data_IF_767516812333
#
_entry.id   IF_767516812333
#
_cell.length_a   1.000
_cell.length_b   1.000
_cell.length_c   1.000
_cell.angle_alpha   90.00
_cell.angle_beta   90.00
_cell.angle_gamma   90.00
#
_symmetry.space_group_name_H-M   'P 1'
#
loop_
_entity.id
_entity.type
_entity.pdbx_description
1 polymer ?
#
# COMPACT_ATOMS: atom_id res chain seq x y z
N UNK A 1 -0.84 14.10 0.74
CA UNK A 1 0.14 13.06 -0.16
C UNK A 1 1.11 13.22 -1.38
N UNK A 2 2.19 12.43 -0.87
CA UNK A 2 3.45 12.57 -2.31
C UNK A 2 3.48 11.58 -3.14
N UNK A 3 3.92 11.63 -3.52
CA UNK A 3 4.53 10.00 -4.54
C UNK A 3 5.28 9.56 -3.56
N UNK A 4 5.60 8.08 -3.25
CA UNK A 4 6.40 7.42 -2.41
C UNK A 4 7.05 6.37 -2.77
N UNK A 5 8.06 5.79 -2.26
CA UNK A 5 8.72 4.49 -2.43
C UNK A 5 7.74 3.11 -2.03
N UNK A 6 7.87 1.95 -3.26
CA UNK A 6 7.35 0.81 -2.68
C UNK A 6 7.63 0.24 -1.35
N UNK A 7 8.57 0.49 -0.33
CA UNK A 7 9.16 0.05 0.75
C UNK A 7 8.21 0.74 1.54
N UNK A 8 7.99 1.70 1.52
CA UNK A 8 7.06 3.32 2.40
C UNK A 8 5.96 2.65 2.16
N UNK A 9 5.50 2.46 1.23
CA UNK A 9 3.84 2.00 1.29
C UNK A 9 4.07 0.84 2.44
N UNK A 10 4.58 -0.31 2.27
CA UNK A 10 4.54 -1.77 3.02
C UNK A 10 5.06 -1.04 4.17
N UNK A 11 5.80 -0.35 4.88
CA UNK A 11 6.15 -0.12 6.03
C UNK A 11 4.54 0.97 6.67
N UNK A 12 4.40 1.60 6.33
CA UNK A 12 3.03 2.59 6.40
C UNK A 12 1.99 1.43 6.48
N UNK A 13 1.57 0.53 5.14
CA UNK A 13 0.56 -0.20 5.94
C UNK A 13 0.89 -1.33 6.88
N UNK A 14 1.96 -1.58 6.87
CA UNK A 14 2.37 -2.73 8.26
C UNK A 14 1.82 -2.18 9.83
N UNK A 15 1.85 -0.05 9.61
CA UNK A 15 1.11 0.22 10.87
C UNK A 15 0.11 0.31 11.15
N UNK A 16 -0.70 0.59 10.17
CA UNK A 16 -2.65 -0.11 9.76
C UNK A 16 -2.50 -1.28 10.05
N UNK A 17 -1.69 -2.25 10.21
CA UNK A 17 -2.12 -3.55 10.70
C UNK A 17 -1.97 -4.60 9.77
N UNK A 18 -1.67 -4.46 8.81
CA UNK A 18 -1.34 -5.10 7.25
C UNK A 18 -0.13 -6.05 7.46
N UNK A 19 -0.12 -7.29 7.00
CA UNK A 19 0.70 -8.11 6.79
C UNK A 19 1.32 -8.79 5.70
N UNK A 20 2.37 -8.97 5.44
CA UNK A 20 3.19 -8.96 4.56
C UNK A 20 4.54 -8.79 4.12
N UNK A 21 4.90 -8.74 2.81
CA UNK A 21 3.84 -8.71 1.43
C UNK A 21 4.24 -10.27 1.28
N UNK A 22 3.01 -10.77 1.02
CA UNK A 22 2.91 -11.86 0.13
C UNK A 22 3.30 -11.91 -1.16
N UNK A 23 4.19 -12.87 -1.42
CA UNK A 23 4.21 -13.27 -2.77
C UNK A 23 2.39 -13.69 -3.62
N UNK A 24 2.44 -12.72 -4.52
CA UNK A 24 1.29 -12.97 -5.49
C UNK A 24 1.86 -13.36 -7.31
N UNK A 25 1.21 -14.24 -8.09
CA UNK A 25 2.03 -14.27 -8.98
C UNK A 25 2.47 -13.32 -9.79
N UNK A 26 2.05 -12.53 -10.14
CA UNK A 26 2.41 -11.06 -10.99
C UNK A 26 2.86 -9.83 -9.98
N UNK A 27 2.42 -10.23 -8.96
CA UNK A 27 1.79 -8.56 -8.43
C UNK A 27 1.77 -9.05 -6.25
N UNK A 28 2.90 -9.23 -5.18
CA UNK A 28 2.57 -9.31 -4.27
C UNK A 28 1.32 -8.16 -3.71
N UNK A 29 1.21 -9.14 -2.56
CA UNK A 29 -0.05 -8.72 -1.91
C UNK A 29 -0.05 -8.21 -0.32
N UNK A 30 -0.44 -7.30 0.56
CA UNK A 30 -0.77 -7.36 1.63
C UNK A 30 -1.99 -7.90 2.03
N UNK A 31 -2.55 -7.95 3.58
CA UNK A 31 -3.81 -8.78 4.00
C UNK A 31 -4.01 -7.86 5.76
N UNK A 32 -5.13 -7.66 5.82
CA UNK A 32 -5.65 -7.31 7.22
C UNK A 32 -6.82 -8.19 7.39
N UNK A 33 -6.76 -9.30 7.57
CA UNK A 33 -8.27 -9.77 8.32
C UNK A 33 -8.40 -10.35 6.68
N UNK A 34 -9.89 -10.30 6.53
CA UNK A 34 -10.46 -10.75 5.22
C UNK A 34 -9.88 -9.66 3.98
N UNK A 35 -9.44 -8.43 4.34
CA UNK A 35 -8.70 -7.22 3.22
C UNK A 35 -7.58 -7.92 2.53
N UNK A 36 -7.37 -8.06 1.31
CA UNK A 36 -6.69 -8.21 0.70
C UNK A 36 -6.33 -6.93 -0.56
N UNK A 37 -5.20 -6.13 -0.22
CA UNK A 37 -4.60 -5.40 -1.14
C UNK A 37 -3.13 -5.70 -2.02
N UNK A 38 -3.34 -5.59 -3.11
CA UNK A 38 -2.17 -5.59 -4.31
C UNK A 38 -1.07 -4.61 -3.68
N UNK A 39 -0.14 -4.66 -3.79
CA UNK A 39 1.04 -4.02 -3.96
C UNK A 39 1.80 -4.00 -5.60
N UNK A 40 1.81 -2.48 -5.86
CA UNK A 40 2.46 -2.30 -7.30
C UNK A 40 4.31 -3.01 -6.96
N UNK A 41 5.01 -3.39 -8.31
CA UNK A 41 6.11 -3.82 -8.78
C UNK A 41 7.05 -2.92 -8.49
N UNK A 42 8.35 -3.62 -7.92
CA UNK A 42 9.80 -2.41 -7.72
C UNK A 42 9.75 -1.86 -9.31
N UNK A 43 9.50 -0.69 -9.75
CA UNK A 43 10.11 -0.14 -11.26
C UNK A 43 11.02 0.80 -11.12
N UNK A 44 11.28 0.94 -10.21
CA UNK A 44 12.04 1.50 -9.50
C UNK A 44 12.02 3.82 -9.80
N UNK A 45 10.45 3.50 -9.44
CA UNK A 45 10.06 4.90 -9.34
C UNK A 45 8.97 4.45 -8.69
N UNK A 46 8.41 5.95 -8.00
CA UNK A 46 7.68 6.34 -6.93
C UNK A 46 6.32 6.40 -7.36
N UNK A 47 5.47 5.75 -6.79
CA UNK A 47 3.89 5.39 -6.68
C UNK A 47 3.39 6.28 -6.70
N UNK A 48 2.86 7.25 -7.85
CA UNK A 48 2.05 7.94 -8.41
C UNK A 48 0.91 8.06 -7.54
N UNK A 49 0.46 9.43 -6.88
CA UNK A 49 -0.84 9.74 -6.15
C UNK A 49 -1.90 8.81 -6.11
N UNK A 50 -2.32 9.27 -7.22
CA UNK A 50 -3.64 8.56 -8.18
C UNK A 50 -3.41 6.61 -7.93
N UNK A 51 -2.16 5.85 -7.84
CA UNK A 51 -1.95 4.99 -7.54
C UNK A 51 -2.12 4.75 -6.24
N UNK A 52 -1.47 5.90 -5.20
CA UNK A 52 -1.81 5.14 -4.12
C UNK A 52 -3.16 5.42 -3.09
N UNK A 53 -3.53 6.50 -4.15
CA UNK A 53 -5.03 6.98 -3.34
C UNK A 53 -6.19 5.89 -3.89
N UNK A 54 -5.98 5.04 -5.18
CA UNK A 54 -6.87 3.78 -5.33
C UNK A 54 -6.23 2.76 -4.28
N UNK A 55 -4.83 2.54 -3.72
CA UNK A 55 -4.74 1.32 -2.76
C UNK A 55 -5.65 1.87 -1.75
N UNK A 56 -5.72 2.91 -1.30
CA UNK A 56 -5.71 3.50 0.28
C UNK A 56 -7.31 3.73 0.51
N UNK A 57 -8.51 3.77 -0.90
CA UNK A 57 -9.10 3.52 -0.82
C UNK A 57 -9.80 2.02 -0.75
N UNK A 58 -9.09 0.92 -1.47
CA UNK A 58 -9.18 -0.73 -1.19
C UNK A 58 -8.61 -1.22 0.24
N UNK A 59 -7.94 -0.11 1.06
CA UNK A 59 -7.46 -0.37 2.38
C UNK A 59 -8.58 0.26 3.38
N UNK A 60 -9.25 0.46 2.85
CA UNK A 60 -10.20 1.81 3.51
C UNK A 60 -9.59 2.57 4.93
N UNK A 61 -8.45 2.87 4.63
CA UNK A 61 -7.79 3.82 4.84
C UNK A 61 -8.18 5.35 4.33
N UNK A 62 -8.20 6.22 4.95
CA UNK A 62 -8.81 7.92 4.87
C UNK A 62 -7.62 8.52 4.53
N UNK A 63 -7.22 9.51 3.57
CA UNK A 63 -6.01 10.12 3.10
C UNK A 63 -5.88 11.12 4.44
N UNK A 64 -6.62 11.64 5.23
CA UNK A 64 -6.42 12.05 6.84
C UNK A 64 -5.40 11.38 7.74
N UNK A 65 -6.38 9.98 8.03
CA UNK A 65 -5.55 8.92 8.55
C UNK A 65 -3.99 8.58 7.57
N UNK A 66 -3.85 8.50 6.50
CA UNK A 66 -2.09 7.87 5.82
C UNK A 66 -1.53 9.52 6.61
N UNK A 67 -2.01 10.69 6.18
CA UNK A 67 -0.89 11.84 6.39
C UNK A 67 -0.69 11.78 7.40
N UNK A 68 -1.24 11.07 8.72
CA UNK A 68 -0.75 11.07 10.46
C UNK A 68 0.01 10.06 10.83
N UNK A 69 0.85 9.63 9.45
CA UNK A 69 1.53 8.16 9.78
C UNK A 69 3.12 9.03 8.89
#
# INVERSE_FOLDING_TARGET
MKPLKRRELIAKLKHFGFEGPFPGGKHSYMKRGSLKIRIPNEHGTDISEDLLQRILKQAGISKEEWDRT
#
